data_IF_551732635222
#
_entry.id   IF_551732635222
#
_cell.length_a   1.000
_cell.length_b   1.000
_cell.length_c   1.000
_cell.angle_alpha   90.00
_cell.angle_beta   90.00
_cell.angle_gamma   90.00
#
_symmetry.space_group_name_H-M   'P 1'
#
loop_
_entity.id
_entity.type
_entity.pdbx_description
1 polymer ?
#
# COMPACT_ATOMS: atom_id res chain seq x y z
N UNK A 1 -13.88 2.92 -19.79
CA UNK A 1 -14.06 4.36 -19.26
C UNK A 1 -13.13 5.28 -19.14
N UNK A 2 -13.54 6.79 -19.92
CA UNK A 2 -12.64 7.59 -20.22
C UNK A 2 -12.36 8.38 -18.88
N UNK A 3 -11.94 8.59 -17.62
CA UNK A 3 -10.98 9.58 -16.70
C UNK A 3 -10.56 8.34 -15.96
N UNK A 4 -9.19 7.71 -16.27
CA UNK A 4 -8.64 7.11 -15.15
C UNK A 4 -7.48 7.65 -15.94
N UNK A 5 -6.42 8.41 -14.92
CA UNK A 5 -5.24 8.77 -14.87
C UNK A 5 -4.54 8.25 -13.30
N UNK A 6 -4.57 7.12 -13.33
CA UNK A 6 -3.72 6.64 -12.50
C UNK A 6 -2.04 6.82 -12.98
N UNK A 7 -1.55 7.34 -13.26
CA UNK A 7 -0.12 7.36 -13.77
C UNK A 7 0.59 7.92 -12.95
N UNK A 8 1.62 6.93 -12.34
CA UNK A 8 2.87 7.21 -12.50
C UNK A 8 3.74 8.44 -12.29
N UNK A 9 3.87 9.55 -11.43
CA UNK A 9 3.86 10.49 -11.34
C UNK A 9 5.11 10.80 -10.45
N UNK A 10 6.80 10.07 -11.09
CA UNK A 10 7.93 10.64 -11.24
C UNK A 10 8.32 9.41 -9.99
N UNK A 11 9.27 9.02 -8.62
CA UNK A 11 9.18 8.28 -7.60
C UNK A 11 8.25 8.31 -6.55
N UNK A 12 7.61 8.59 -6.63
CA UNK A 12 6.28 8.64 -5.75
C UNK A 12 5.08 7.80 -6.77
N UNK A 13 4.48 6.72 -5.78
CA UNK A 13 3.46 6.04 -5.63
C UNK A 13 2.56 6.27 -5.98
N UNK A 14 1.83 5.71 -6.92
CA UNK A 14 0.06 6.00 -7.12
C UNK A 14 -0.79 6.49 -6.22
N UNK A 15 -0.54 5.80 -4.60
CA UNK A 15 -0.52 5.76 -3.36
C UNK A 15 -0.33 7.27 -2.54
N UNK A 16 0.83 7.89 -3.01
CA UNK A 16 1.77 9.00 -2.72
C UNK A 16 0.85 9.93 -2.80
N UNK A 17 0.55 9.92 -4.43
CA UNK A 17 -0.29 10.88 -5.51
C UNK A 17 -1.99 11.03 -4.85
N UNK A 18 -2.64 10.15 -4.46
CA UNK A 18 -3.64 9.65 -3.55
C UNK A 18 -3.70 11.01 -2.58
N UNK A 19 -2.60 10.16 -1.07
CA UNK A 19 -3.35 10.76 0.02
C UNK A 19 -2.58 12.49 -0.65
N UNK A 20 -1.88 13.07 -1.09
CA UNK A 20 -1.67 14.21 -1.41
C UNK A 20 -3.26 14.83 -2.23
N UNK A 21 -3.54 14.07 -2.98
CA UNK A 21 -4.84 15.03 -3.94
C UNK A 21 -5.91 15.26 -2.62
N UNK A 22 -6.22 14.01 -1.95
CA UNK A 22 -6.89 14.19 -1.05
C UNK A 22 -6.97 15.00 0.51
N UNK A 23 -5.70 15.24 0.66
CA UNK A 23 -5.36 15.91 2.01
C UNK A 23 -5.35 15.22 3.16
N UNK A 24 -5.04 13.92 2.76
CA UNK A 24 -5.09 13.55 4.41
C UNK A 24 -4.10 13.42 5.46
N UNK A 25 -3.89 13.95 6.04
CA UNK A 25 -3.04 14.53 6.90
C UNK A 25 -2.94 12.96 8.01
N UNK A 26 -3.00 11.67 8.23
CA UNK A 26 -2.90 11.31 8.77
C UNK A 26 -1.92 10.40 8.79
N UNK A 27 -0.90 10.42 9.66
CA UNK A 27 0.39 9.94 10.20
C UNK A 27 0.37 8.15 9.49
N UNK A 28 -0.51 7.66 9.89
CA UNK A 28 -0.66 5.96 9.56
C UNK A 28 -0.66 5.99 8.10
N UNK A 29 -1.63 6.79 7.53
CA UNK A 29 -1.94 6.36 5.72
C UNK A 29 -0.15 6.91 5.34
N UNK A 30 0.26 7.94 5.76
CA UNK A 30 1.74 8.31 5.27
C UNK A 30 2.44 7.16 5.60
N UNK A 31 2.81 6.21 6.92
CA UNK A 31 3.45 5.62 6.95
C UNK A 31 2.75 3.91 5.93
N UNK A 32 1.69 4.03 5.72
CA UNK A 32 1.30 2.47 4.71
C UNK A 32 1.83 3.09 3.39
N UNK A 33 1.95 4.13 3.06
CA UNK A 33 2.05 4.74 1.92
C UNK A 33 3.68 4.25 1.84
N UNK A 34 4.93 4.88 2.52
CA UNK A 34 5.56 4.47 2.33
C UNK A 34 5.89 2.83 1.90
N UNK A 35 5.24 2.38 3.14
CA UNK A 35 5.55 1.07 3.32
C UNK A 35 4.72 0.06 2.02
N UNK A 36 3.51 0.28 1.47
CA UNK A 36 3.60 -0.19 0.18
C UNK A 36 4.26 0.38 -1.02
N UNK A 37 4.50 1.70 -1.39
CA UNK A 37 5.32 2.09 -2.51
C UNK A 37 6.53 1.44 -2.51
N UNK A 38 7.83 1.15 -1.07
CA UNK A 38 8.30 -0.02 -0.99
C UNK A 38 8.49 -0.86 -2.01
N UNK A 39 7.26 -1.65 -1.08
CA UNK A 39 6.38 -3.03 -1.93
C UNK A 39 6.60 -2.93 -3.92
N UNK A 40 5.82 -2.03 -3.95
CA UNK A 40 5.45 -1.78 -5.38
C UNK A 40 6.44 -1.15 -6.34
N UNK A 41 7.29 -0.40 -5.81
CA UNK A 41 8.51 0.11 -6.63
C UNK A 41 9.84 -1.05 -6.76
N UNK A 42 9.51 -2.19 -6.05
CA UNK A 42 10.70 -2.92 -5.97
C UNK A 42 12.03 -2.26 -4.82
N UNK A 43 11.98 -1.23 -4.19
CA UNK A 43 12.38 -0.39 -2.89
C UNK A 43 12.71 -1.19 -1.81
N UNK A 44 12.61 -2.86 -1.56
CA UNK A 44 12.19 -3.67 -0.59
C UNK A 44 12.66 -3.15 0.42
N UNK A 45 14.42 -2.68 0.74
CA UNK A 45 14.58 -1.31 1.70
C UNK A 45 14.52 -0.37 2.23
N UNK A 46 12.99 -0.17 1.49
CA UNK A 46 12.49 1.80 1.69
C UNK A 46 12.24 2.31 2.89
N UNK A 47 11.20 0.42 3.48
CA UNK A 47 11.14 0.51 4.96
C UNK A 47 11.45 -0.84 5.24
N UNK A 48 11.54 -1.56 6.68
CA UNK A 48 11.50 -2.93 6.54
C UNK A 48 10.68 -3.77 6.87
N UNK A 49 9.44 -3.53 6.51
CA UNK A 49 7.98 -3.99 6.29
C UNK A 49 7.94 -4.06 4.83
N UNK A 50 8.54 -3.34 3.85
CA UNK A 50 8.50 -3.44 2.39
C UNK A 50 8.37 -4.92 1.93
N UNK A 51 9.39 -5.51 2.00
CA UNK A 51 9.63 -6.36 1.98
C UNK A 51 8.93 -7.65 2.32
N UNK A 52 8.53 -7.46 3.72
CA UNK A 52 7.09 -8.52 4.33
C UNK A 52 5.90 -8.14 3.21
N UNK A 53 5.70 -6.99 2.84
CA UNK A 53 4.42 -6.75 2.83
C UNK A 53 3.99 -7.64 1.19
N UNK A 54 5.45 -7.15 -0.02
CA UNK A 54 5.47 -7.44 -1.01
C UNK A 54 5.31 -9.23 -1.01
N UNK A 55 6.65 -9.67 -0.12
CA UNK A 55 6.24 -11.48 -0.32
C UNK A 55 4.36 -11.68 -0.32
N UNK A 56 3.85 -11.20 1.32
CA UNK A 56 2.43 -11.50 0.89
C UNK A 56 1.53 -11.30 -0.04
N UNK A 57 1.78 -9.68 -0.91
CA UNK A 57 1.19 -9.59 -2.10
C UNK A 57 1.21 -10.69 -3.18
N UNK A 58 2.35 -11.05 -3.12
CA UNK A 58 2.77 -11.90 -4.09
C UNK A 58 1.85 -13.15 -3.69
N UNK A 59 2.38 -13.55 -2.65
CA UNK A 59 1.39 -15.04 -1.87
C UNK A 59 0.02 -15.35 -2.39
N UNK A 60 -0.97 -14.42 -2.12
CA UNK A 60 -2.02 -14.00 -2.26
C UNK A 60 -2.76 -13.62 -3.60
N UNK A 61 -1.32 -13.40 -4.56
CA UNK A 61 -1.72 -13.56 -6.13
C UNK A 61 -1.69 -14.74 -6.91
N UNK A 62 -0.57 -15.69 -6.65
CA UNK A 62 -0.29 -16.98 -6.72
C UNK A 62 -1.63 -17.94 -6.18
N UNK A 63 -1.84 -17.96 -4.62
CA UNK A 63 -3.12 -18.53 -3.85
C UNK A 63 -4.52 -18.29 -4.52
N UNK A 64 -4.73 -16.87 -4.71
CA UNK A 64 -6.25 -17.10 -5.66
C UNK A 64 -6.10 -16.64 -7.24
N UNK A 65 -6.81 -17.37 -7.99
CA UNK A 65 -6.91 -16.69 -9.49
C UNK A 65 -7.56 -15.44 -9.96
N UNK A 66 -8.92 -15.69 -8.85
CA UNK A 66 -9.92 -14.52 -8.69
C UNK A 66 -9.91 -13.18 -8.11
N UNK A 67 -9.34 -11.87 -8.89
CA UNK A 67 -8.77 -11.09 -8.44
C UNK A 67 -10.04 -10.15 -7.36
N UNK A 68 -11.10 -10.56 -7.10
CA UNK A 68 -12.14 -10.29 -6.02
C UNK A 68 -11.65 -11.28 -4.79
N UNK A 69 -11.28 -12.06 -4.85
CA UNK A 69 -11.24 -12.71 -3.99
C UNK A 69 -9.54 -12.08 -3.71
N UNK A 70 -8.27 -11.93 -4.55
CA UNK A 70 -6.92 -11.48 -4.08
C UNK A 70 -7.15 -10.15 -3.45
N UNK A 71 -8.15 -9.45 -4.09
CA UNK A 71 -8.66 -8.09 -3.43
C UNK A 71 -8.97 -7.95 -1.85
N UNK A 72 -10.37 -8.70 -1.56
CA UNK A 72 -10.64 -8.89 -0.30
C UNK A 72 -9.92 -9.77 0.39
N UNK A 73 -8.74 -10.30 0.50
CA UNK A 73 -7.97 -11.02 1.36
C UNK A 73 -6.46 -9.78 1.80
N UNK A 74 -6.45 -8.95 0.29
CA UNK A 74 -5.51 -7.87 0.29
C UNK A 74 -5.97 -6.71 1.41
N UNK A 75 -7.25 -6.55 1.40
CA UNK A 75 -8.20 -5.45 2.11
C UNK A 75 -7.44 -5.66 3.27
N UNK A 76 -7.74 -7.35 3.86
CA UNK A 76 -7.72 -7.53 5.52
C UNK A 76 -6.15 -6.59 5.57
N UNK A 77 -4.97 -7.11 4.70
CA UNK A 77 -3.68 -6.90 4.81
C UNK A 77 -3.30 -5.62 5.30
N UNK A 78 -3.69 -5.13 4.31
CA UNK A 78 -3.97 -3.17 4.05
C UNK A 78 -4.75 -2.42 5.33
N UNK A 79 -5.98 -3.35 5.93
CA UNK A 79 -6.56 -2.69 6.75
C UNK A 79 -5.75 -2.67 8.64
N UNK A 80 -5.30 -3.90 8.39
CA UNK A 80 -4.37 -4.57 9.68
C UNK A 80 -2.94 -3.81 9.81
N UNK A 81 -2.69 -3.38 8.67
CA UNK A 81 -1.35 -2.77 8.67
C UNK A 81 -1.47 -1.44 8.95
N UNK A 82 -2.64 -0.37 8.80
CA UNK A 82 -2.91 0.69 8.89
C UNK A 82 -3.15 0.55 10.30
N UNK A 83 -3.82 -0.07 11.14
CA UNK A 83 -4.35 -0.17 12.40
C UNK A 83 -2.83 -0.54 13.42
N UNK A 84 -2.18 -1.28 12.68
CA UNK A 84 -0.62 -1.01 13.24
C UNK A 84 0.25 0.40 13.55
N UNK A 85 -0.19 1.08 11.84
CA UNK A 85 0.77 2.01 12.05
C UNK A 85 0.38 3.18 12.77
N UNK A 86 -1.23 3.28 12.90
CA UNK A 86 -1.93 4.11 14.28
C UNK A 86 -1.41 3.45 15.05
N UNK A 87 -1.62 2.40 15.71
CA UNK A 87 -0.75 2.18 17.40
C UNK A 87 0.30 2.36 17.16
N UNK A 88 1.11 2.75 16.51
CA UNK A 88 2.42 2.98 16.90
C UNK A 88 2.81 4.90 16.88
N UNK A 89 1.92 5.83 15.66
CA UNK A 89 1.82 7.15 15.93
C UNK A 89 1.18 7.52 17.12
N UNK A 90 0.07 6.61 17.91
CA UNK A 90 -0.24 7.42 18.93
C UNK A 90 0.42 6.74 20.25
N UNK A 91 1.93 6.16 20.45
CA UNK A 91 2.93 6.30 21.54
C UNK A 91 3.59 6.85 21.49
#
# INVERSE_FOLDING_TARGET
>A
MPDVEPGHHGELCSFDAFLRKYQFDDAALCRVAQIVGGAGTGHLGLTPESAGVCAVSIGISRTFADDHEQLRYGMVVYDAMYVSCKAEADT
#
